data_IF_920881543131
#
_entry.id   IF_920881543131
#
_cell.length_a   1.000
_cell.length_b   1.000
_cell.length_c   1.000
_cell.angle_alpha   90.00
_cell.angle_beta   90.00
_cell.angle_gamma   90.00
#
_symmetry.space_group_name_H-M   'P 1'
#
loop_
_entity.id
_entity.type
_entity.pdbx_description
1 polymer ?
#
# COMPACT_ATOMS: atom_id res chain seq x y z
N UNK A 1 -4.42 -17.91 7.40
CA UNK A 1 -5.90 -17.07 6.96
C UNK A 1 -6.92 -18.11 7.63
N UNK A 2 -7.10 -19.13 8.26
CA UNK A 2 -8.25 -19.58 8.76
C UNK A 2 -8.57 -18.81 10.08
N UNK A 3 -7.24 -18.72 11.21
CA UNK A 3 -7.53 -18.09 12.43
C UNK A 3 -8.60 -16.60 11.86
N UNK A 4 -7.99 -15.86 11.07
CA UNK A 4 -8.42 -14.52 10.63
C UNK A 4 -9.65 -14.24 10.25
N UNK A 5 -9.73 -15.71 9.49
CA UNK A 5 -11.30 -15.73 8.98
C UNK A 5 -12.14 -16.47 10.07
N UNK A 6 -11.82 -16.80 11.16
CA UNK A 6 -12.76 -17.05 12.25
C UNK A 6 -12.52 -15.81 13.50
N UNK A 7 -11.48 -15.12 13.38
CA UNK A 7 -12.21 -14.02 13.97
C UNK A 7 -13.14 -12.93 13.47
N UNK A 8 -12.96 -12.69 11.70
CA UNK A 8 -13.52 -12.19 11.67
C UNK A 8 -15.24 -12.16 11.50
N UNK A 9 -15.25 -13.72 11.25
CA UNK A 9 -16.68 -14.54 11.96
C UNK A 9 -17.15 -13.72 12.77
N UNK A 10 -16.10 -14.30 14.19
CA UNK A 10 -16.36 -13.37 15.42
C UNK A 10 -16.95 -12.59 16.14
N UNK A 11 -16.40 -11.60 14.87
CA UNK A 11 -16.71 -9.94 15.46
C UNK A 11 -17.39 -9.73 14.25
N UNK A 12 -17.80 -9.55 13.25
CA UNK A 12 -18.66 -9.57 12.65
C UNK A 12 -20.36 -9.43 13.09
N UNK A 13 -20.93 -8.97 13.88
CA UNK A 13 -21.78 -8.70 14.66
C UNK A 13 -22.67 -7.99 13.71
N UNK A 14 -24.11 -8.20 13.77
CA UNK A 14 -25.35 -7.20 13.20
C UNK A 14 -24.64 -6.27 13.96
N UNK A 15 -25.05 -5.46 13.08
CA UNK A 15 -24.59 -3.28 13.46
C UNK A 15 -23.38 -2.73 13.42
N UNK A 16 -22.37 -3.86 13.26
CA UNK A 16 -21.11 -3.15 13.27
C UNK A 16 -20.54 -2.97 11.90
N UNK A 17 -20.18 -2.11 10.75
CA UNK A 17 -19.64 -1.93 9.66
C UNK A 17 -18.52 -1.90 9.72
N UNK A 18 -17.34 -2.04 10.26
CA UNK A 18 -16.16 -1.73 11.05
C UNK A 18 -15.59 -1.98 11.83
N UNK A 19 -14.11 -2.40 11.41
CA UNK A 19 -13.20 -2.11 12.99
C UNK A 19 -12.10 -1.18 13.05
N UNK A 20 -11.51 -0.75 14.01
CA UNK A 20 -10.36 0.20 14.27
C UNK A 20 -9.36 -0.26 14.09
N UNK A 21 -8.01 0.23 13.53
CA UNK A 21 -6.86 0.15 13.58
C UNK A 21 -6.13 1.29 13.91
N UNK A 22 -5.11 0.86 15.19
CA UNK A 22 -4.15 1.75 15.74
C UNK A 22 -2.81 1.75 14.38
N UNK A 23 -2.81 3.40 14.01
CA UNK A 23 -1.77 3.70 13.46
C UNK A 23 -0.16 3.99 13.97
N UNK A 24 0.52 2.95 13.53
CA UNK A 24 1.93 3.79 14.58
C UNK A 24 2.33 4.60 13.84
N UNK A 25 3.05 5.64 14.41
CA UNK A 25 3.30 7.26 14.09
C UNK A 25 4.68 6.85 13.65
N UNK A 26 5.59 5.69 13.68
CA UNK A 26 7.10 5.73 13.45
C UNK A 26 6.75 4.66 12.03
N UNK A 27 5.45 4.37 11.32
CA UNK A 27 5.12 3.93 10.18
C UNK A 27 4.54 5.00 9.05
N UNK A 28 3.44 5.36 9.56
CA UNK A 28 2.78 6.33 9.08
C UNK A 28 3.32 7.29 8.75
N UNK A 29 3.74 8.15 7.94
CA UNK A 29 4.11 9.56 8.26
C UNK A 29 3.30 10.42 7.35
N UNK A 30 2.87 11.42 8.14
CA UNK A 30 1.88 12.49 7.65
C UNK A 30 0.52 12.11 7.68
N UNK A 31 -0.23 11.32 7.96
CA UNK A 31 -1.30 10.85 8.82
C UNK A 31 -1.64 11.93 9.83
N UNK A 32 -3.25 13.14 10.50
CA UNK A 32 -3.60 13.40 10.88
C UNK A 32 -4.51 12.27 11.93
N UNK A 33 -4.49 11.32 11.49
CA UNK A 33 -4.94 10.23 12.16
C UNK A 33 -4.10 9.17 12.95
N UNK A 34 -4.35 8.94 14.29
CA UNK A 34 -4.04 7.99 14.94
C UNK A 34 -4.42 6.56 14.85
N UNK A 35 -5.87 6.50 14.21
CA UNK A 35 -6.59 5.08 13.76
C UNK A 35 -7.61 4.95 12.54
N UNK A 36 -6.94 3.80 11.56
CA UNK A 36 -7.96 3.72 10.43
C UNK A 36 -9.39 2.97 10.75
N UNK A 37 -10.05 3.13 10.10
CA UNK A 37 -11.48 2.18 10.12
C UNK A 37 -11.25 1.27 8.94
N UNK A 38 -11.17 0.25 9.04
CA UNK A 38 -11.31 -0.73 7.74
C UNK A 38 -12.83 -1.53 8.17
N UNK A 39 -13.57 -1.26 6.71
CA UNK A 39 -14.95 -2.41 6.50
C UNK A 39 -15.02 -3.67 6.35
N UNK A 40 -15.75 -4.36 7.18
CA UNK A 40 -15.96 -5.65 7.20
C UNK A 40 -16.01 -6.11 5.86
N UNK A 41 -16.66 -5.62 4.44
CA UNK A 41 -16.71 -5.45 3.67
C UNK A 41 -15.56 -5.74 2.91
N UNK A 42 -14.67 -5.02 3.11
CA UNK A 42 -13.21 -5.49 2.84
C UNK A 42 -12.53 -6.50 3.30
N UNK A 43 -12.80 -7.04 4.27
CA UNK A 43 -12.13 -8.15 4.73
C UNK A 43 -12.87 -9.51 3.79
N UNK A 44 -14.26 -9.42 3.73
CA UNK A 44 -15.09 -10.43 2.76
C UNK A 44 -14.66 -10.65 1.45
N UNK A 45 -14.36 -9.33 0.64
CA UNK A 45 -13.68 -8.80 -0.75
C UNK A 45 -12.73 -10.00 -0.54
N UNK A 46 -11.31 -9.77 0.19
CA UNK A 46 -10.15 -10.75 0.60
C UNK A 46 -10.76 -12.18 0.99
N UNK A 47 -11.32 -12.77 1.57
CA UNK A 47 -11.64 -13.76 1.95
C UNK A 47 -12.59 -14.70 0.29
N UNK A 48 -13.15 -13.98 -0.11
CA UNK A 48 -13.98 -13.89 -1.94
C UNK A 48 -13.15 -14.22 -3.03
N UNK A 49 -11.59 -13.71 -2.75
CA UNK A 49 -10.42 -13.71 -3.12
C UNK A 49 -11.06 -12.79 -4.54
N UNK A 50 -11.76 -11.50 -4.58
CA UNK A 50 -12.62 -10.49 -5.03
C UNK A 50 -10.95 -9.50 -5.09
N UNK A 51 -11.22 -8.15 -5.97
CA UNK A 51 -10.77 -6.96 -5.84
C UNK A 51 -9.85 -6.72 -4.73
N UNK A 52 -8.84 -6.09 -4.52
CA UNK A 52 -7.71 -5.68 -3.12
C UNK A 52 -8.75 -4.45 -3.05
N UNK A 53 -9.28 -4.23 -1.82
CA UNK A 53 -9.46 -3.17 -1.26
C UNK A 53 -8.13 -2.12 -0.70
N UNK A 54 -8.61 -0.66 -1.35
CA UNK A 54 -7.19 0.00 -0.18
C UNK A 54 -6.72 -0.26 0.64
N UNK A 55 -7.83 -0.48 1.90
CA UNK A 55 -8.15 -0.57 2.85
C UNK A 55 -7.24 -2.14 3.28
N UNK A 56 -8.06 -3.09 2.97
CA UNK A 56 -6.73 -4.22 3.00
C UNK A 56 -5.07 -4.17 2.89
N UNK A 57 -4.92 -3.62 1.46
CA UNK A 57 -3.30 -3.17 1.26
C UNK A 57 -3.01 -2.02 2.46
N UNK A 58 -3.20 -1.56 2.72
CA UNK A 58 -3.13 -0.60 3.87
C UNK A 58 -2.81 -1.53 5.29
N UNK A 59 -3.55 -2.26 5.42
CA UNK A 59 -3.29 -3.38 6.87
C UNK A 59 -2.51 -3.98 6.58
N UNK A 60 -1.93 -4.47 5.09
CA UNK A 60 -0.86 -5.23 4.55
C UNK A 60 0.42 -4.53 4.86
N UNK A 61 0.52 -3.30 4.69
CA UNK A 61 1.71 -2.58 4.56
C UNK A 61 2.24 -1.71 6.25
N UNK A 62 1.08 -1.97 7.02
CA UNK A 62 1.39 -1.30 8.29
C UNK A 62 2.05 -2.96 8.90
N UNK A 63 1.48 -4.24 8.63
CA UNK A 63 2.30 -5.54 9.09
C UNK A 63 3.72 -5.87 8.53
N UNK A 64 3.70 -5.16 7.39
CA UNK A 64 5.14 -5.64 6.86
C UNK A 64 5.67 -4.66 7.95
N UNK A 65 5.68 -3.68 7.71
CA UNK A 65 6.90 -2.05 8.12
C UNK A 65 6.75 -2.83 9.56
N UNK A 66 5.64 -3.35 10.30
CA UNK A 66 6.16 -3.59 11.65
C UNK A 66 6.87 -5.39 11.79
N UNK A 67 7.22 -5.83 10.64
CA UNK A 67 7.75 -7.42 10.56
C UNK A 67 9.31 -6.49 10.30
N UNK A 68 9.33 -5.51 9.38
CA UNK A 68 10.91 -4.71 9.37
C UNK A 68 11.28 -4.29 11.04
N UNK A 69 10.35 -3.84 11.53
CA UNK A 69 10.77 -3.29 12.55
C UNK A 69 11.27 -4.30 13.61
N UNK A 70 10.78 -5.49 13.52
CA UNK A 70 10.97 -6.29 14.51
C UNK A 70 12.54 -7.34 14.30
N UNK A 71 12.59 -7.24 12.63
CA UNK A 71 13.71 -7.42 12.16
C UNK A 71 15.20 -6.53 12.11
N UNK A 72 14.74 -5.75 12.71
CA UNK A 72 15.61 -4.35 12.61
C UNK A 72 15.94 -3.77 11.23
N UNK A 73 15.10 -4.12 10.70
CA UNK A 73 15.25 -3.19 8.87
C UNK A 73 14.71 -1.90 9.25
N UNK A 74 15.59 -1.27 9.32
CA UNK A 74 15.18 0.86 9.01
C UNK A 74 15.68 1.28 8.02
N UNK A 75 16.04 0.69 6.96
CA UNK A 75 16.58 1.17 5.48
C UNK A 75 15.46 0.94 4.48
N UNK A 76 14.32 0.70 4.64
CA UNK A 76 13.19 0.52 4.03
C UNK A 76 12.25 1.38 4.44
N UNK A 77 11.39 2.06 4.02
CA UNK A 77 10.30 2.99 3.93
C UNK A 77 8.82 2.18 3.56
N UNK A 78 7.67 2.53 4.05
CA UNK A 78 6.48 1.64 3.14
C UNK A 78 5.64 3.50 2.89
N UNK A 79 5.13 3.80 1.84
CA UNK A 79 3.90 4.62 1.95
C UNK A 79 2.61 4.09 2.10
N UNK A 80 1.39 5.20 2.56
CA UNK A 80 0.22 4.69 2.80
C UNK A 80 -0.22 4.70 1.69
N UNK A 81 -0.88 3.54 1.28
CA UNK A 81 -1.54 3.44 -0.34
C UNK A 81 -2.98 4.28 -0.33
N UNK A 82 -3.06 4.65 1.06
CA UNK A 82 -4.65 5.93 0.34
C UNK A 82 -4.04 7.01 0.71
N UNK A 83 -3.26 7.49 0.60
CA UNK A 83 -2.35 8.62 0.14
C UNK A 83 -1.87 8.59 -0.84
N UNK A 84 -0.87 7.63 -1.57
CA UNK A 84 -0.84 7.34 -3.10
C UNK A 84 -1.86 7.25 -3.84
N UNK A 85 -2.67 6.65 -3.65
CA UNK A 85 -4.00 6.61 -4.14
C UNK A 85 -5.22 7.22 -3.69
N UNK A 86 -4.57 8.52 -3.53
CA UNK A 86 -5.99 9.29 -3.07
C UNK A 86 -6.37 9.87 -4.49
N UNK A 87 -6.13 10.09 -5.61
CA UNK A 87 -7.10 10.06 -6.72
C UNK A 87 -7.52 9.22 -7.01
N UNK A 88 -7.34 7.84 -7.16
CA UNK A 88 -8.03 6.88 -7.18
C UNK A 88 -9.54 6.77 -6.02
N UNK A 89 -8.73 6.89 -4.44
CA UNK A 89 -9.70 6.93 -3.72
C UNK A 89 -10.62 8.59 -3.61
N UNK A 90 -10.95 9.47 -3.97
CA UNK A 90 -11.26 10.77 -4.41
C UNK A 90 -12.46 10.76 -5.79
N UNK A 91 -11.20 10.37 -6.62
CA UNK A 91 -11.97 10.55 -7.88
C UNK A 91 -11.80 12.11 -8.35
N UNK A 92 -13.45 12.67 -8.55
CA UNK A 92 -13.20 14.21 -9.04
C UNK A 92 -12.40 15.47 -8.17
N UNK A 93 -13.03 14.45 -7.24
CA UNK A 93 -12.23 15.28 -6.09
C UNK A 93 -10.82 15.37 -5.43
N UNK A 94 -10.55 14.94 -6.57
CA UNK A 94 -8.58 15.33 -6.08
C UNK A 94 -7.65 16.56 -6.40
N UNK A 95 -7.36 17.00 -5.46
CA UNK A 95 -6.03 18.15 -5.54
C UNK A 95 -4.45 17.53 -5.87
N UNK A 96 -4.63 17.21 -6.88
CA UNK A 96 -2.97 16.72 -6.85
C UNK A 96 -2.00 17.43 -6.25
N UNK A 97 -2.15 18.39 -6.54
CA UNK A 97 -1.32 20.08 -5.45
C UNK A 97 -0.92 19.19 -4.04
N UNK A 98 -2.02 19.13 -3.72
CA UNK A 98 -2.01 18.76 -2.46
C UNK A 98 -1.27 17.08 -2.03
N UNK A 99 -1.82 16.10 -3.21
CA UNK A 99 -1.05 14.58 -3.30
C UNK A 99 0.42 15.17 -3.43
N UNK A 100 0.95 16.01 -4.59
CA UNK A 100 2.27 15.82 -4.22
C UNK A 100 2.87 16.54 -3.46
N UNK A 101 2.38 17.24 -2.76
CA UNK A 101 2.98 18.07 -1.29
C UNK A 101 3.23 17.14 -0.14
N UNK A 102 1.93 16.17 -0.10
CA UNK A 102 2.42 15.07 0.90
C UNK A 102 3.46 14.15 0.32
N UNK A 103 3.05 13.37 -1.33
CA UNK A 103 4.72 12.96 -1.06
C UNK A 103 6.11 13.47 -0.80
N UNK A 104 6.05 14.25 -1.50
CA UNK A 104 7.22 15.44 -1.19
C UNK A 104 7.63 15.54 0.03
N UNK A 105 6.80 15.29 1.17
CA UNK A 105 7.16 15.74 2.39
C UNK A 105 7.37 14.10 3.02
N UNK A 106 7.01 12.96 2.30
CA UNK A 106 7.08 11.56 2.96
C UNK A 106 8.50 11.54 2.36
N UNK A 107 9.19 11.86 1.04
CA UNK A 107 10.15 11.90 0.48
C UNK A 107 11.35 12.45 1.67
N UNK A 108 11.26 13.35 1.88
CA UNK A 108 12.23 14.17 2.48
C UNK A 108 12.30 13.24 4.19
N UNK A 109 11.39 13.02 4.42
CA UNK A 109 11.34 12.96 5.89
C UNK A 109 11.81 11.02 5.32
N UNK A 110 11.67 10.25 4.53
CA UNK A 110 12.11 8.99 4.08
C UNK A 110 13.80 9.02 3.23
N UNK A 111 14.53 10.09 3.25
CA UNK A 111 15.45 10.54 2.70
C UNK A 111 16.86 9.76 2.86
N UNK A 112 17.00 9.20 4.05
CA UNK A 112 18.10 7.97 4.01
C UNK A 112 17.70 6.76 4.62
N UNK A 113 16.60 6.93 3.41
CA UNK A 113 15.81 5.39 3.21
C UNK A 113 16.89 4.29 2.10
N UNK A 114 16.96 3.48 1.87
CA UNK A 114 17.62 2.94 0.55
C UNK A 114 16.43 2.66 -0.07
N UNK A 115 15.26 2.05 -0.18
CA UNK A 115 13.97 1.61 -0.20
C UNK A 115 12.89 2.01 0.22
N UNK A 116 12.08 2.83 -0.75
CA UNK A 116 10.49 3.38 -0.40
C UNK A 116 9.25 2.55 -1.21
N UNK A 117 8.74 1.96 -0.80
CA UNK A 117 7.78 0.99 -0.96
C UNK A 117 6.50 1.34 -1.28
N UNK A 118 6.03 1.39 -2.24
CA UNK A 118 4.34 1.93 -2.70
C UNK A 118 3.79 1.01 -3.21
N UNK A 119 2.36 0.94 -2.97
CA UNK A 119 1.23 -0.18 -3.83
C UNK A 119 0.52 1.17 -4.58
N UNK A 120 1.02 0.80 -6.49
CA UNK A 120 0.11 2.26 -7.06
C UNK A 120 -1.43 1.52 -7.63
N UNK A 121 -2.06 2.13 -7.66
CA UNK A 121 -3.11 1.63 -8.29
C UNK A 121 -3.65 2.12 -9.92
N UNK A 122 -3.12 1.16 -10.65
CA UNK A 122 -3.16 1.51 -12.33
C UNK A 122 -4.49 1.19 -12.68
N UNK A 123 -5.63 1.59 -12.04
CA UNK A 123 -6.85 2.30 -12.60
C UNK A 123 -7.89 0.70 -12.96
N UNK A 124 -7.08 -0.35 -12.78
CA UNK A 124 -8.00 -1.49 -12.13
C UNK A 124 -7.52 -2.87 -12.01
N UNK A 125 -5.87 -2.39 -11.54
CA UNK A 125 -4.80 -3.27 -10.88
C UNK A 125 -4.04 -2.71 -9.98
N UNK A 126 -3.17 -3.22 -8.95
CA UNK A 126 -1.82 -2.64 -8.37
C UNK A 126 -0.87 -3.15 -9.09
N UNK A 127 0.02 -2.42 -8.87
CA UNK A 127 1.27 -2.60 -9.22
C UNK A 127 2.24 -2.23 -8.13
N UNK A 128 3.58 -2.53 -7.96
CA UNK A 128 4.34 -1.82 -6.43
C UNK A 128 5.52 -1.58 -7.22
N UNK A 129 6.05 -0.28 -6.49
CA UNK A 129 7.18 0.27 -6.85
C UNK A 129 8.20 0.42 -5.60
N UNK A 130 9.08 0.60 -5.84
CA UNK A 130 10.64 0.71 -5.04
C UNK A 130 11.49 1.90 -5.79
N UNK A 131 11.41 2.68 -4.98
CA UNK A 131 11.97 3.84 -5.45
C UNK A 131 13.51 3.98 -4.71
N UNK A 132 14.64 4.38 -5.34
CA UNK A 132 15.48 4.36 -4.66
C UNK A 132 16.04 6.05 -4.79
N UNK A 133 15.96 7.05 -3.84
CA UNK A 133 16.13 8.04 -3.71
C UNK A 133 17.39 8.52 -4.48
N UNK A 134 18.43 8.31 -3.76
CA UNK A 134 20.01 8.46 -3.72
C UNK A 134 20.33 8.18 -5.41
N UNK A 135 19.78 7.12 -6.25
CA UNK A 135 20.39 6.34 -7.50
C UNK A 135 19.54 7.27 -8.14
N UNK A 136 17.95 7.66 -8.28
CA UNK A 136 17.26 8.22 -8.84
C UNK A 136 16.26 6.93 -9.65
N UNK A 137 16.48 6.22 -9.44
CA UNK A 137 15.85 4.65 -9.90
C UNK A 137 14.50 4.52 -9.30
N UNK A 138 13.72 3.83 -10.19
CA UNK A 138 12.32 3.62 -10.01
C UNK A 138 12.62 2.13 -10.57
N UNK A 139 12.35 1.01 -9.70
CA UNK A 139 11.73 -0.34 -9.82
C UNK A 139 10.33 -0.70 -9.93
N UNK A 140 9.94 -1.34 -11.11
CA UNK A 140 8.68 -1.48 -10.87
C UNK A 140 7.85 -2.77 -11.19
N UNK A 141 7.26 -3.55 -10.43
CA UNK A 141 6.64 -5.00 -10.36
C UNK A 141 5.55 -4.77 -10.64
N UNK A 142 5.30 -5.47 -12.01
CA UNK A 142 3.72 -5.63 -12.41
C UNK A 142 3.86 -6.98 -12.90
N UNK A 143 2.87 -7.84 -12.45
CA UNK A 143 2.20 -8.71 -12.37
C UNK A 143 1.59 -9.83 -13.81
N UNK A 144 0.87 -8.04 -14.59
CA UNK A 144 0.08 -8.38 -15.69
C UNK A 144 1.12 -7.91 -16.82
N UNK A 145 2.27 -7.87 -16.49
CA UNK A 145 3.47 -7.54 -17.67
C UNK A 145 3.70 -9.10 -18.15
N UNK A 146 3.93 -8.88 -19.51
CA UNK A 146 4.09 -10.27 -20.13
C UNK A 146 5.76 -10.13 -20.50
N UNK A 147 6.40 -11.57 -20.34
CA UNK A 147 7.98 -11.39 -20.64
C UNK A 147 7.92 -11.12 -21.89
N UNK A 148 9.05 -9.55 -21.98
CA UNK A 148 9.71 -9.18 -23.07
C UNK A 148 10.02 -10.77 -23.58
N UNK A 149 9.44 -10.90 -25.11
CA UNK A 149 10.01 -11.79 -26.28
C UNK A 149 11.97 -11.47 -26.34
N UNK A 150 12.41 -12.38 -25.85
CA UNK A 150 13.76 -12.29 -26.78
C UNK A 150 13.52 -12.68 -28.39
N UNK A 151 13.12 -11.39 -28.64
CA UNK A 151 14.06 -11.56 -30.17
C UNK A 151 15.23 -12.20 -30.29
N UNK A 152 14.89 -13.56 -30.82
CA UNK A 152 16.23 -13.85 -31.22
C UNK A 152 17.04 -13.16 -32.54
N UNK A 153 18.57 -13.20 -32.09
CA UNK A 153 19.31 -12.60 -33.12
C UNK A 153 19.64 -13.40 -34.24
N UNK A 154 19.15 -14.03 -34.88
CA UNK A 154 19.02 -14.71 -36.26
C UNK A 154 18.12 -14.40 -37.20
N UNK A 155 18.59 -12.86 -37.76
CA UNK A 155 18.06 -12.74 -39.19
C UNK A 155 19.21 -11.43 -39.03
N UNK A 156 20.24 -11.55 -39.25
CA UNK A 156 21.04 -10.83 -39.93
C UNK A 156 21.80 -11.24 -41.21
#
# INVERSE_FOLDING_TARGET
MRWLHDWYKGQANPGTIAFGVILPKYIYHGTSRDQMWVGWDCLFQLFQKRDLDVQILSLWTLMEAHHCKLKNKTDIAFLDPVIVNEKTCKGIWHDACETITKLLKVFKECKDKESILLAYNCDFYYIFLDIKLHSGIIKVYNSKRRPLKHSNPSNA
#
